data_IF_194701754744
#
_entry.id   IF_194701754744
#
_cell.length_a   1.000
_cell.length_b   1.000
_cell.length_c   1.000
_cell.angle_alpha   90.00
_cell.angle_beta   90.00
_cell.angle_gamma   90.00
#
_symmetry.space_group_name_H-M   'P 1'
#
loop_
_entity.id
_entity.type
_entity.pdbx_description
1 polymer ?
#
# COMPACT_ATOMS: atom_id res chain seq x y z
N UNK A 1 5.86 3.81 18.31
CA UNK A 1 5.33 4.34 16.68
C UNK A 1 5.16 4.02 15.97
N UNK A 2 3.25 4.26 15.50
CA UNK A 2 2.84 3.27 14.64
C UNK A 2 3.60 3.30 13.40
N UNK A 3 3.51 2.22 12.76
CA UNK A 3 4.49 2.30 11.32
C UNK A 3 3.67 2.54 10.01
N UNK A 4 4.59 3.48 8.90
CA UNK A 4 3.59 3.76 8.19
C UNK A 4 3.02 2.49 7.11
N UNK A 5 1.55 2.88 6.38
CA UNK A 5 1.48 1.70 5.10
C UNK A 5 2.60 1.36 4.77
N UNK A 6 3.43 2.08 3.94
CA UNK A 6 4.65 2.02 3.13
C UNK A 6 5.75 0.83 3.85
N UNK A 7 6.40 1.61 5.11
CA UNK A 7 6.94 0.71 6.09
C UNK A 7 6.31 -0.69 6.16
N UNK A 8 5.16 -0.79 6.42
CA UNK A 8 4.87 -2.47 6.66
C UNK A 8 4.80 -2.88 5.77
N UNK A 9 4.26 -1.87 4.21
CA UNK A 9 4.14 -2.91 3.09
C UNK A 9 5.91 -3.22 2.52
N UNK A 10 6.64 -2.48 2.46
CA UNK A 10 8.19 -2.81 2.41
C UNK A 10 8.95 -3.85 3.28
N UNK A 11 8.04 -4.44 4.28
CA UNK A 11 8.39 -5.43 5.24
C UNK A 11 7.95 -6.88 4.78
N UNK A 12 6.54 -6.86 3.35
CA UNK A 12 5.62 -8.10 3.23
C UNK A 12 6.32 -8.90 1.69
N UNK A 13 7.28 -8.39 1.44
CA UNK A 13 8.52 -8.63 -0.01
C UNK A 13 8.34 -10.31 0.09
N UNK A 14 8.42 -10.71 1.12
CA UNK A 14 9.18 -12.41 1.32
C UNK A 14 8.19 -13.35 0.96
N UNK A 15 7.18 -12.56 1.00
CA UNK A 15 5.71 -13.38 0.83
C UNK A 15 5.15 -13.54 -0.54
N UNK A 16 5.09 -15.07 -0.47
CA UNK A 16 4.18 -15.68 -1.71
C UNK A 16 2.84 -15.82 -2.14
N UNK A 17 2.45 -14.98 -2.11
CA UNK A 17 0.73 -14.36 -2.26
C UNK A 17 1.19 -12.83 -2.81
N UNK A 18 -0.53 -12.65 -3.37
CA UNK A 18 -0.53 -11.46 -4.03
C UNK A 18 -0.34 -9.97 -3.19
N UNK A 19 -0.47 -10.06 -1.84
CA UNK A 19 0.55 -8.82 -1.17
C UNK A 19 2.22 -8.85 -1.04
N UNK A 20 2.70 -9.87 -1.14
CA UNK A 20 3.91 -9.96 -1.24
C UNK A 20 4.31 -9.56 -3.15
N UNK A 21 3.30 -9.75 -3.80
CA UNK A 21 3.84 -9.83 -5.50
C UNK A 21 3.23 -8.23 -5.19
N UNK A 22 2.43 -7.98 -4.67
CA UNK A 22 2.32 -6.12 -4.65
C UNK A 22 3.36 -5.32 -3.97
N UNK A 23 3.66 -5.80 -2.52
CA UNK A 23 5.14 -5.54 -1.70
C UNK A 23 6.44 -4.96 -3.42
N UNK A 24 6.41 -6.59 -3.63
CA UNK A 24 7.28 -6.61 -4.41
C UNK A 24 7.89 -5.15 -5.31
N UNK A 25 6.23 -5.35 -5.93
CA UNK A 25 5.76 -4.71 -6.78
C UNK A 25 6.39 -2.72 -6.85
N UNK A 26 5.74 -2.63 -5.48
CA UNK A 26 5.83 -1.14 -4.81
C UNK A 26 7.29 -0.44 -4.65
N UNK A 27 8.25 -1.82 -4.35
CA UNK A 27 9.68 -1.61 -3.33
C UNK A 27 10.24 -0.85 -4.98
N UNK A 28 9.71 -1.35 -6.43
CA UNK A 28 9.89 -0.55 -7.09
C UNK A 28 9.88 0.89 -7.23
N UNK A 29 9.05 1.81 -6.65
CA UNK A 29 8.74 2.94 -6.61
C UNK A 29 8.91 3.90 -5.18
N UNK A 30 9.27 5.00 -5.31
CA UNK A 30 8.54 6.00 -4.02
C UNK A 30 8.02 5.61 -3.29
N UNK A 31 7.37 6.22 -2.24
CA UNK A 31 6.04 6.45 -1.07
C UNK A 31 5.35 7.55 -2.03
N UNK A 32 4.24 7.08 -2.48
CA UNK A 32 3.58 7.90 -2.99
C UNK A 32 3.16 9.43 -1.99
N UNK A 33 3.24 10.43 -2.87
CA UNK A 33 3.39 11.42 -1.68
C UNK A 33 1.83 12.17 -1.91
N UNK A 34 1.28 12.92 -1.21
CA UNK A 34 -0.05 13.53 -1.19
C UNK A 34 0.19 14.66 -2.18
N UNK A 35 -0.54 14.72 -3.41
CA UNK A 35 -1.02 16.07 -4.23
C UNK A 35 -2.36 16.75 -3.73
N UNK A 36 -2.72 16.19 -2.66
CA UNK A 36 -4.03 17.53 -1.94
C UNK A 36 -3.37 17.37 -0.65
N UNK A 37 -3.88 18.63 -0.07
CA UNK A 37 -3.49 19.44 1.47
C UNK A 37 -4.32 18.12 2.63
N UNK A 38 -5.05 17.45 2.15
CA UNK A 38 -5.74 16.48 3.46
C UNK A 38 -6.39 15.00 3.05
N UNK A 39 -5.50 14.52 2.02
CA UNK A 39 -5.28 13.54 1.67
C UNK A 39 -4.98 12.55 2.76
N UNK A 40 -5.42 11.14 3.47
CA UNK A 40 -5.13 10.68 4.13
C UNK A 40 -4.12 10.19 3.52
N UNK A 41 -3.46 8.44 3.75
CA UNK A 41 -2.41 7.60 3.81
C UNK A 41 -3.30 6.67 2.94
N UNK A 42 -4.30 6.55 3.01
CA UNK A 42 -5.13 5.45 1.91
C UNK A 42 -5.17 6.70 0.55
N UNK A 43 -5.98 7.69 0.89
CA UNK A 43 -5.99 8.67 -0.47
C UNK A 43 -5.00 8.65 -1.44
N UNK A 44 -4.09 8.91 -0.88
CA UNK A 44 -2.11 9.01 -1.77
C UNK A 44 -2.18 7.71 -2.14
N UNK A 45 -2.54 6.64 -1.77
CA UNK A 45 -2.14 5.51 -2.55
C UNK A 45 -3.26 4.85 -3.60
N UNK A 46 -4.93 5.03 -3.05
CA UNK A 46 -5.68 5.28 -4.07
C UNK A 46 -5.87 5.98 -5.31
N UNK A 47 -5.28 7.49 -5.09
CA UNK A 47 -5.00 8.05 -5.74
C UNK A 47 -3.68 8.19 -6.77
N UNK A 48 -2.58 7.70 -6.76
CA UNK A 48 -1.51 6.95 -6.91
C UNK A 48 -2.01 6.18 -8.28
N UNK A 49 -2.29 4.97 -7.46
CA UNK A 49 -2.55 4.04 -8.41
C UNK A 49 -3.65 4.05 -9.44
N UNK A 50 -4.46 4.96 -8.78
CA UNK A 50 -5.43 5.44 -10.31
C UNK A 50 -4.71 6.45 -11.31
N UNK A 51 -4.09 7.13 -11.02
CA UNK A 51 -2.99 8.33 -11.78
C UNK A 51 -2.11 7.31 -12.93
N UNK A 52 -1.32 5.86 -12.22
CA UNK A 52 -0.63 5.14 -13.02
C UNK A 52 -1.72 3.78 -13.72
N UNK A 53 -2.94 3.98 -13.98
CA UNK A 53 -3.47 3.20 -14.76
C UNK A 53 -3.22 1.96 -14.11
N UNK A 54 -3.54 1.65 -12.89
CA UNK A 54 -3.25 0.51 -12.28
C UNK A 54 -4.53 -0.69 -12.80
N UNK A 55 -4.17 -2.13 -13.06
CA UNK A 55 -4.70 -2.65 -13.24
C UNK A 55 -6.04 -3.14 -11.90
N UNK A 56 -6.98 -3.58 -12.22
CA UNK A 56 -7.98 -4.49 -11.57
C UNK A 56 -7.37 -5.06 -10.20
N UNK A 57 -6.89 -6.35 -10.73
CA UNK A 57 -5.94 -7.26 -9.72
C UNK A 57 -4.66 -6.20 -8.79
N UNK A 58 -4.11 -5.14 -9.15
CA UNK A 58 -3.23 -4.59 -8.48
C UNK A 58 -3.94 -3.53 -7.84
N UNK A 59 -5.20 -2.94 -7.72
CA UNK A 59 -6.16 -2.40 -7.13
C UNK A 59 -6.28 -3.37 -6.08
N UNK A 60 -6.96 -4.67 -6.16
CA UNK A 60 -7.59 -5.46 -5.62
C UNK A 60 -6.11 -6.38 -4.43
N UNK A 61 -5.01 -6.43 -4.99
CA UNK A 61 -3.95 -6.56 -3.90
C UNK A 61 -3.70 -5.57 -2.79
N UNK A 62 -3.69 -3.96 -3.70
CA UNK A 62 -3.62 -2.80 -2.62
C UNK A 62 -4.72 -3.10 -1.56
N UNK A 63 -6.22 -3.15 -1.96
CA UNK A 63 -7.19 -3.33 -0.94
C UNK A 63 -6.86 -3.96 0.47
N UNK A 64 -6.81 -5.62 -0.05
CA UNK A 64 -5.87 -6.47 0.50
C UNK A 64 -4.72 -6.37 1.44
N UNK A 65 -3.84 -5.65 1.11
CA UNK A 65 -2.85 -4.81 1.78
C UNK A 65 -2.76 -4.04 3.04
N UNK A 66 -4.07 -3.31 2.51
CA UNK A 66 -4.35 -1.93 3.31
C UNK A 66 -5.31 -2.77 4.45
N UNK A 67 -5.77 -3.31 4.23
CA UNK A 67 -6.75 -4.45 5.26
C UNK A 67 -6.06 -5.05 6.36
N UNK A 68 -5.02 -5.65 6.10
CA UNK A 68 -3.69 -6.17 6.69
C UNK A 68 -3.32 -5.38 7.40
N UNK A 69 -2.49 -4.45 6.93
CA UNK A 69 -2.23 -3.32 7.48
C UNK A 69 -2.77 -2.91 8.74
N UNK A 70 -4.73 -2.26 8.54
CA UNK A 70 -5.22 -2.12 9.90
C UNK A 70 -5.55 -2.44 10.64
N UNK A 71 -5.88 -4.40 10.40
CA UNK A 71 -5.12 -5.11 11.38
C UNK A 71 -4.57 -5.42 12.39
N UNK A 72 -2.83 -5.42 11.59
CA UNK A 72 -1.98 -5.14 12.27
C UNK A 72 -1.72 -4.00 13.14
N UNK A 73 -2.36 -2.99 12.78
CA UNK A 73 -2.36 -1.87 13.78
C UNK A 73 -3.12 -1.30 14.59
N UNK A 74 -4.22 -2.30 14.53
CA UNK A 74 -5.09 -2.64 15.79
C UNK A 74 -4.47 -3.41 17.02
N UNK A 75 -3.73 -4.62 16.48
CA UNK A 75 -3.61 -5.27 17.50
C UNK A 75 -2.34 -5.02 18.35
N UNK A 76 -1.26 -3.77 17.78
CA UNK A 76 -0.25 -3.55 18.56
C UNK A 76 -0.86 -1.84 19.34
#
# INVERSE_FOLDING_TARGET
MQQTFYQWLTSQTDREDVVGDFAATMRQFEEPQATRKKANAHMKWATWLVDKNASPDVIRAFNLAWREYQADAELS
#
